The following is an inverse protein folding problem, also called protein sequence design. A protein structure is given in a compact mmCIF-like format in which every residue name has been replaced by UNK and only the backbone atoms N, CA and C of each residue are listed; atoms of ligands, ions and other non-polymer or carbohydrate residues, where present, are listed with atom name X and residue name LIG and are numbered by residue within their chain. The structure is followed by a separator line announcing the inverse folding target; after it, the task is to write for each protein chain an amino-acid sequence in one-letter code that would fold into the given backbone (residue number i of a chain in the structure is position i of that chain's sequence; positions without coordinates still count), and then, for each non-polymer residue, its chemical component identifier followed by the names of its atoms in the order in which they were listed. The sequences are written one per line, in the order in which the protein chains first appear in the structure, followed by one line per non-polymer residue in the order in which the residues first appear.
data_IF_896991044750
#
_entry.id   IF_896991044750
#
_cell.length_a   1.000
_cell.length_b   1.000
_cell.length_c   1.000
_cell.angle_alpha   90.00
_cell.angle_beta   90.00
_cell.angle_gamma   90.00
#
_symmetry.space_group_name_H-M   'P 1'
#
loop_
_entity.id
_entity.type
_entity.pdbx_description
1 polymer ?
#
# COMPACT_ATOMS: atom_id res chain seq x y z
N UNK A 1 6.97 25.36 -7.29
CA UNK A 1 6.35 24.31 -7.73
C UNK A 1 7.84 23.45 -7.62
N UNK A 2 7.79 22.35 -6.72
CA UNK A 2 8.29 21.14 -6.53
C UNK A 2 8.12 20.18 -7.56
N UNK A 3 9.19 20.03 -8.24
CA UNK A 3 9.10 18.80 -8.90
C UNK A 3 9.07 17.09 -8.79
N UNK A 4 8.35 16.59 -8.54
CA UNK A 4 8.26 15.75 -8.48
C UNK A 4 8.96 14.63 -9.66
N UNK A 5 10.48 14.18 -9.62
CA UNK A 5 10.47 13.32 -10.56
C UNK A 5 9.50 12.29 -9.95
N UNK A 6 9.74 11.17 -10.76
CA UNK A 6 8.33 10.56 -10.64
C UNK A 6 8.77 9.04 -9.67
N UNK A 7 10.27 9.24 -10.20
CA UNK A 7 10.79 8.02 -8.80
C UNK A 7 10.79 8.60 -7.44
N UNK A 8 11.14 9.83 -7.14
CA UNK A 8 11.68 10.38 -5.76
C UNK A 8 9.79 10.37 -5.02
N UNK A 9 8.64 10.45 -5.54
CA UNK A 9 7.22 11.03 -5.04
C UNK A 9 6.56 9.82 -4.53
N UNK A 10 6.94 8.11 -5.43
CA UNK A 10 6.28 7.18 -5.01
C UNK A 10 7.39 6.67 -3.96
N UNK A 11 8.35 6.90 -3.96
CA UNK A 11 9.13 6.13 -2.34
C UNK A 11 8.81 7.11 -0.86
N UNK A 12 8.26 8.39 -1.15
CA UNK A 12 8.30 9.18 -0.44
C UNK A 12 6.66 8.63 -0.09
N UNK A 13 5.51 8.30 -0.82
CA UNK A 13 4.52 7.78 -0.74
C UNK A 13 4.15 6.68 -0.29
N UNK A 14 5.19 5.81 -0.56
CA UNK A 14 5.44 4.12 0.28
C UNK A 14 5.58 4.67 1.75
N UNK A 15 6.67 5.38 1.90
CA UNK A 15 7.19 5.90 3.45
C UNK A 15 6.31 6.47 4.22
N UNK A 16 5.71 7.64 3.81
CA UNK A 16 4.13 8.05 4.37
C UNK A 16 2.89 6.97 4.57
N UNK A 17 2.80 5.86 3.62
CA UNK A 17 1.83 5.13 3.89
C UNK A 17 2.17 3.91 4.75
N UNK A 18 3.04 3.17 4.96
CA UNK A 18 4.23 2.59 5.88
C UNK A 18 3.87 3.30 7.26
N UNK A 19 4.59 4.21 7.23
CA UNK A 19 4.12 5.25 8.50
C UNK A 19 2.74 5.34 9.42
N UNK A 20 1.84 5.76 8.04
CA UNK A 20 0.53 5.89 8.56
C UNK A 20 -0.14 4.27 8.74
N UNK A 21 -0.05 3.04 8.39
CA UNK A 21 -0.16 1.61 8.59
C UNK A 21 0.22 1.37 9.81
N UNK A 22 2.27 1.64 9.80
CA UNK A 22 2.38 1.18 11.33
C UNK A 22 1.20 1.81 12.90
N UNK A 23 1.23 2.65 12.43
CA UNK A 23 0.16 3.65 13.60
C UNK A 23 -0.87 3.18 14.34
N UNK A 24 -1.41 1.66 13.24
CA UNK A 24 -2.79 1.10 13.33
C UNK A 24 -2.26 -0.59 13.71
N UNK A 25 -1.24 -0.43 13.43
CA UNK A 25 -0.66 -1.93 13.89
C UNK A 25 -0.52 -2.65 15.38
N UNK A 26 -0.65 -3.38 16.04
CA UNK A 26 -0.93 -4.10 17.30
C UNK A 26 0.90 -3.87 18.15
N UNK A 27 1.79 -4.07 16.73
CA UNK A 27 3.42 -3.87 17.28
C UNK A 27 3.73 -3.17 15.89
N UNK A 28 4.16 -1.66 16.58
CA UNK A 28 4.63 -0.73 15.09
C UNK A 28 5.69 -1.15 14.68
N UNK A 29 7.33 -1.61 15.62
CA UNK A 29 7.82 -1.69 15.14
C UNK A 29 8.71 -2.64 14.64
N UNK A 30 7.67 -3.99 14.81
CA UNK A 30 8.26 -5.36 13.78
C UNK A 30 6.86 -5.27 12.69
N UNK A 31 6.42 -4.56 11.96
CA UNK A 31 5.79 -3.66 11.25
C UNK A 31 6.62 -4.34 9.88
N UNK A 32 6.16 -5.44 9.13
CA UNK A 32 6.85 -5.61 7.64
C UNK A 32 5.86 -5.32 6.65
N UNK A 33 6.81 -4.88 5.48
CA UNK A 33 5.74 -4.37 4.13
C UNK A 33 5.98 -4.81 3.03
N UNK A 34 5.35 -4.99 2.39
CA UNK A 34 5.33 -6.14 0.72
C UNK A 34 5.27 -4.87 0.02
N UNK A 35 5.68 -4.41 -1.11
CA UNK A 35 5.46 -4.20 -2.28
C UNK A 35 5.47 -4.31 -3.68
N UNK A 36 4.55 -5.57 -3.54
CA UNK A 36 4.73 -6.46 -5.07
C UNK A 36 4.26 -5.54 -6.24
N UNK A 37 3.91 -4.69 -6.53
CA UNK A 37 2.84 -3.76 -7.39
C UNK A 37 3.78 -2.27 -7.68
N UNK A 38 3.79 -1.62 -8.83
CA UNK A 38 4.00 -0.04 -8.87
C UNK A 38 2.59 0.73 -8.84
N UNK A 39 2.61 1.69 -8.72
CA UNK A 39 1.56 2.48 -8.41
C UNK A 39 0.85 2.51 -9.99
N UNK A 40 -0.15 2.48 -10.53
CA UNK A 40 -1.21 2.25 -11.86
C UNK A 40 -2.27 3.09 -11.71
N UNK A 41 -2.43 4.33 -12.86
CA UNK A 41 -3.13 5.48 -12.57
C UNK A 41 -4.97 4.61 -12.77
N UNK A 42 -5.39 5.55 -12.02
CA UNK A 42 -6.56 5.62 -11.82
C UNK A 42 -7.53 6.99 -12.93
N UNK A 43 -8.50 6.25 -13.74
CA UNK A 43 -9.54 7.06 -14.67
C UNK A 43 -9.67 8.81 -13.98
N UNK A 44 -9.98 8.54 -12.64
CA UNK A 44 -10.09 10.10 -12.17
C UNK A 44 -8.99 10.76 -12.17
N UNK A 45 -7.68 10.31 -12.33
CA UNK A 45 -6.69 11.39 -12.12
C UNK A 45 -6.10 11.28 -11.24
N UNK A 46 -6.25 9.82 -10.34
CA UNK A 46 -5.19 9.65 -9.18
C UNK A 46 -4.21 8.53 -9.64
N UNK A 47 -3.37 7.82 -8.58
CA UNK A 47 -2.80 6.53 -8.55
C UNK A 47 -3.61 5.65 -7.73
N UNK A 48 -3.32 4.57 -7.93
CA UNK A 48 -3.43 3.16 -6.54
C UNK A 48 -2.48 2.36 -6.96
N UNK A 49 -2.12 1.44 -5.58
CA UNK A 49 -1.47 0.36 -5.48
C UNK A 49 -2.14 -0.65 -4.05
N UNK A 50 -1.76 -1.69 -4.24
CA UNK A 50 -1.71 -2.31 -3.15
C UNK A 50 -0.58 -3.13 -2.68
N UNK A 51 -0.47 -4.12 -1.50
CA UNK A 51 1.03 -4.50 -0.92
C UNK A 51 0.17 -5.49 0.61
N UNK A 52 1.45 -6.07 1.26
CA UNK A 52 1.23 -7.07 2.02
C UNK A 52 1.71 -6.44 3.38
N UNK A 53 1.25 -6.28 4.14
CA UNK A 53 1.71 -5.48 5.83
C UNK A 53 1.09 -6.76 6.74
N UNK A 54 2.37 -7.07 7.62
CA UNK A 54 2.55 -8.25 8.58
C UNK A 54 3.19 -7.67 9.87
N UNK A 55 2.30 -7.79 11.30
CA UNK A 55 3.07 -7.50 12.21
C UNK A 55 2.70 -8.46 13.19
N UNK A 56 3.77 -8.69 14.69
CA UNK A 56 3.43 -9.38 15.61
C UNK A 56 2.42 -8.84 16.51
N UNK A 57 1.53 -10.00 16.74
CA UNK A 57 0.38 -9.93 17.59
C UNK A 57 0.63 -10.13 19.23
N UNK A 58 -0.01 -9.47 20.00
CA UNK A 58 0.11 -9.48 21.44
C UNK A 58 1.21 -10.70 22.16
N UNK A 59 1.04 -11.65 21.50
CA UNK A 59 1.79 -13.01 21.94
C UNK A 59 3.11 -13.16 21.10
N UNK A 60 3.41 -11.86 20.82
CA UNK A 60 4.94 -11.69 20.28
C UNK A 60 4.95 -12.70 18.80
N UNK A 61 4.42 -13.40 17.62
CA UNK A 61 4.28 -14.21 16.87
C UNK A 61 3.63 -13.46 15.66
N UNK A 62 3.85 -13.31 14.63
CA UNK A 62 2.96 -13.03 13.45
C UNK A 62 1.71 -14.11 13.19
N UNK A 63 1.28 -13.13 12.74
CA UNK A 63 -0.55 -13.83 12.49
C UNK A 63 -1.04 -14.27 11.12
N UNK A 64 -0.27 -13.73 10.38
CA UNK A 64 -0.22 -13.79 8.36
C UNK A 64 -0.36 -12.25 8.11
N UNK A 65 0.20 -12.25 6.91
CA UNK A 65 0.18 -10.82 6.61
C UNK A 65 -1.09 -10.86 5.52
N UNK A 66 -1.63 -9.28 6.10
CA UNK A 66 -3.09 -8.79 5.71
C UNK A 66 -2.61 -8.14 4.19
N UNK A 67 -3.58 -7.66 3.09
CA UNK A 67 -3.47 -6.90 2.27
C UNK A 67 -3.71 -5.38 2.97
N UNK A 68 -3.22 -4.19 2.17
CA UNK A 68 -3.74 -3.63 2.18
C UNK A 68 -3.72 -2.52 0.85
N UNK A 69 -4.45 -1.12 0.78
CA UNK A 69 -4.52 -0.66 -0.79
C UNK A 69 -3.99 0.58 -0.67
N UNK A 70 -3.37 1.43 -1.33
CA UNK A 70 -2.94 2.90 -1.12
C UNK A 70 -3.34 3.68 -2.64
N UNK A 71 -4.67 4.73 -2.42
CA UNK A 71 -4.78 5.43 -3.36
C UNK A 71 -4.36 6.92 -3.05
N UNK A 72 -3.86 7.97 -4.33
CA UNK A 72 -3.25 8.67 -4.19
C UNK A 72 -4.04 9.86 -4.84
N UNK A 73 -4.02 10.86 -5.10
CA UNK A 73 -4.47 12.14 -5.90
C UNK A 73 -3.68 13.18 -5.67
N UNK A 74 -3.28 13.97 -6.54
CA UNK A 74 -2.32 15.18 -6.39
C UNK A 74 -0.88 15.00 -5.89
N UNK A 75 -0.63 13.78 -5.65
CA UNK A 75 0.95 13.45 -5.09
C UNK A 75 0.31 12.98 -3.30
N UNK A 76 -0.46 12.94 -2.98
CA UNK A 76 -1.12 13.10 -1.92
C UNK A 76 -1.64 11.73 -1.55
N UNK A 77 -1.67 11.06 -0.62
CA UNK A 77 -2.39 9.98 0.09
C UNK A 77 -3.51 10.46 0.18
N UNK A 78 -4.89 10.03 -0.34
CA UNK A 78 -6.45 10.42 0.22
C UNK A 78 -6.84 9.15 0.53
N UNK A 79 -6.21 8.04 0.92
CA UNK A 79 -7.39 6.44 1.18
C UNK A 79 -5.88 5.66 1.51
N UNK A 80 -5.93 5.03 2.56
CA UNK A 80 -5.15 3.37 3.13
C UNK A 80 -6.37 2.57 3.60
N UNK A 81 -6.41 1.47 3.32
CA UNK A 81 -7.09 0.99 3.66
C UNK A 81 -6.58 -0.73 4.01
N UNK A 82 -6.26 -1.12 4.95
CA UNK A 82 -6.59 -2.72 5.24
C UNK A 82 -7.87 -3.95 4.91
N UNK A 83 -7.22 -4.83 4.74
CA UNK A 83 -8.13 -5.97 4.56
C UNK A 83 -9.35 -6.09 4.93
N UNK A 84 -9.31 -5.77 6.34
CA UNK A 84 -10.16 -5.92 7.72
C UNK A 84 -11.81 -4.48 7.09
N UNK A 85 -11.01 -3.81 6.82
CA UNK A 85 -12.02 -2.54 6.38
C UNK A 85 -13.32 -2.27 5.30
N UNK A 86 -12.81 -2.93 3.94
CA UNK A 86 -13.92 -3.35 2.38
C UNK A 86 -13.50 -4.17 2.25
N UNK A 87 -13.76 -4.98 2.00
CA UNK A 87 -13.41 -6.09 0.30
C UNK A 87 -14.12 -5.13 -0.96
N UNK A 88 -14.80 -4.47 -0.71
CA UNK A 88 -15.01 -3.29 -1.94
C UNK A 88 -13.95 -2.45 -2.33
N UNK A 89 -12.79 -2.25 -1.69
CA UNK A 89 -11.62 -1.21 -1.86
C UNK A 89 -10.43 -1.97 -1.73
N UNK A 90 -10.17 -3.03 -0.97
CA UNK A 90 -9.07 -3.55 -0.99
C UNK A 90 -8.83 -4.57 -2.37
N UNK A 91 -10.38 -5.11 -1.91
CA UNK A 91 -10.74 -6.39 -3.50
C UNK A 91 -10.31 -6.28 -5.22
N UNK A 92 -10.84 -4.44 -5.54
CA UNK A 92 -10.29 -4.53 -6.67
C UNK A 92 -8.91 -4.36 -6.93
N UNK A 93 -8.37 -3.93 -5.90
CA UNK A 93 -6.93 -3.64 -6.21
C UNK A 93 -6.52 -5.37 -6.49
N UNK A 94 -6.50 -5.96 -5.58
CA UNK A 94 -6.31 -7.35 -5.41
C UNK A 94 -6.48 -8.29 -6.79
N UNK A 95 -7.38 -7.73 -7.06
CA UNK A 95 -8.14 -8.36 -8.28
C UNK A 95 -7.63 -8.15 -9.82
N UNK A 96 -7.29 -6.48 -9.66
CA UNK A 96 -6.39 -6.11 -10.63
C UNK A 96 -4.74 -6.67 -10.90
N UNK A 97 -4.50 -6.68 -9.59
CA UNK A 97 -3.13 -7.66 -9.62
C UNK A 97 -3.34 -8.53 -9.87
N UNK A 98 -4.03 -9.40 -9.26
CA UNK A 98 -4.16 -11.24 -9.95
C UNK A 98 -4.74 -11.03 -11.61
N UNK A 99 -5.05 -10.19 -12.26
CA UNK A 99 -5.42 -10.24 -13.82
C UNK A 99 -4.14 -9.96 -14.26
N UNK A 100 -2.87 -9.43 -13.53
CA UNK A 100 -1.70 -8.75 -14.54
C UNK A 100 -2.39 -7.02 -14.70
N UNK A 101 -3.09 -6.66 -14.21
CA UNK A 101 -3.27 -5.12 -14.53
C UNK A 101 -2.60 -4.42 -13.83
N UNK A 102 -1.78 -4.84 -13.01
CA UNK A 102 -0.88 -3.25 -12.13
C UNK A 102 0.38 -4.51 -12.40
N UNK A 103 1.53 -3.64 -13.07
CA UNK A 103 2.88 -3.89 -13.38
C UNK A 103 3.40 -4.46 -12.02
N UNK A 104 4.31 -5.59 -11.57
CA UNK A 104 4.76 -6.13 -10.99
C UNK A 104 6.00 -5.25 -10.63
N UNK A 105 6.48 -5.06 -9.50
CA UNK A 105 7.65 -4.03 -9.54
C UNK A 105 8.63 -4.98 -9.28
N UNK A 106 9.72 -4.52 -10.16
CA UNK A 106 10.73 -5.13 -10.40
C UNK A 106 12.28 -4.63 -9.40
N UNK A 107 12.75 -6.21 -8.68
CA UNK A 107 13.29 -5.94 -7.34
C UNK A 107 12.26 -5.95 -6.06
N UNK A 108 11.85 -6.90 -5.64
CA UNK A 108 12.32 -7.16 -4.06
C UNK A 108 13.35 -8.03 -3.57
#
# INVERSE_FOLDING_TARGET
MQVISASAGVNEIRAEAENRIRSQMIDPESTRFEWPFEFAATKEGGFYTCGRVNAKNRMGGYAGASWFSVATKDGQIINIQLEDTSPWIVGPCVKAARKGELKPRANQ
#
